data_IF_589409391460
#
_entry.id   IF_589409391460
#
_cell.length_a   1.000
_cell.length_b   1.000
_cell.length_c   1.000
_cell.angle_alpha   90.00
_cell.angle_beta   90.00
_cell.angle_gamma   90.00
#
_symmetry.space_group_name_H-M   'P 1'
#
loop_
_entity.id
_entity.type
_entity.pdbx_description
1 polymer ?
#
# COMPACT_ATOMS: atom_id res chain seq x y z
N UNK A 1 7.48 -10.67 6.15
CA UNK A 1 7.65 -10.60 4.80
C UNK A 1 9.35 -11.75 3.88
N UNK A 2 8.85 -12.63 4.26
CA UNK A 2 9.88 -13.70 3.21
C UNK A 2 9.15 -14.89 3.50
N UNK A 3 8.57 -15.57 2.16
CA UNK A 3 7.95 -16.65 2.41
C UNK A 3 7.66 -17.56 0.39
N UNK A 4 7.56 -16.53 -0.26
CA UNK A 4 7.23 -16.69 -1.64
C UNK A 4 7.78 -17.39 -2.20
N UNK A 5 9.36 -18.09 -1.69
CA UNK A 5 10.49 -18.64 -2.50
C UNK A 5 10.39 -20.47 -2.24
N UNK A 6 9.78 -20.46 -1.36
CA UNK A 6 9.65 -21.74 -0.74
C UNK A 6 8.59 -22.63 -1.16
N UNK A 7 7.60 -21.53 -1.11
CA UNK A 7 6.14 -22.23 -1.78
C UNK A 7 6.00 -22.95 -3.38
N UNK A 8 7.28 -22.25 -3.97
CA UNK A 8 7.64 -22.48 -5.20
C UNK A 8 8.66 -23.66 -5.36
N UNK A 9 9.28 -24.20 -4.12
CA UNK A 9 10.90 -24.95 -4.53
C UNK A 9 11.78 -24.18 -5.02
N UNK A 10 11.59 -23.23 -5.09
CA UNK A 10 12.79 -22.60 -5.64
C UNK A 10 13.76 -22.69 -5.51
N UNK A 11 14.36 -22.62 -3.99
CA UNK A 11 15.39 -23.03 -3.32
C UNK A 11 16.76 -24.45 -4.10
N UNK A 12 15.16 -25.25 -4.27
CA UNK A 12 15.73 -26.47 -4.62
C UNK A 12 16.84 -26.45 -6.07
N UNK A 13 15.90 -25.43 -6.91
CA UNK A 13 16.61 -25.59 -8.06
C UNK A 13 17.83 -24.32 -8.26
N UNK A 14 17.49 -23.32 -7.41
CA UNK A 14 19.11 -22.77 -7.01
C UNK A 14 20.31 -23.24 -6.74
N UNK A 15 19.71 -24.38 -5.81
CA UNK A 15 21.06 -25.42 -5.07
C UNK A 15 21.58 -26.34 -6.63
N UNK A 16 20.47 -27.02 -6.90
CA UNK A 16 21.01 -27.63 -8.40
C UNK A 16 22.06 -26.81 -9.00
N UNK A 17 21.71 -25.54 -10.00
CA UNK A 17 21.70 -24.51 -10.77
C UNK A 17 23.54 -24.04 -9.83
N UNK A 18 23.68 -23.69 -8.60
CA UNK A 18 25.16 -23.86 -8.04
C UNK A 18 26.30 -24.84 -7.77
N UNK A 19 25.65 -25.89 -7.62
CA UNK A 19 26.30 -27.55 -8.05
C UNK A 19 26.68 -27.88 -9.78
N UNK A 20 25.71 -27.33 -10.45
CA UNK A 20 25.91 -27.42 -11.77
C UNK A 20 27.04 -26.32 -12.75
N UNK A 21 27.47 -25.68 -11.85
CA UNK A 21 27.78 -24.10 -11.76
C UNK A 21 29.07 -24.48 -13.01
N UNK A 22 29.36 -24.17 -14.70
CA UNK A 22 30.54 -24.96 -14.90
C UNK A 22 31.43 -23.20 -14.85
N UNK A 23 32.89 -23.74 -15.13
CA UNK A 23 33.70 -22.74 -14.69
C UNK A 23 33.84 -21.72 -16.29
N UNK A 24 33.22 -20.87 -16.31
CA UNK A 24 33.73 -19.82 -17.83
C UNK A 24 34.68 -20.05 -18.78
N UNK A 25 34.72 -20.24 -19.65
CA UNK A 25 35.85 -20.33 -20.58
C UNK A 25 36.69 -19.02 -20.36
N UNK A 26 38.38 -19.16 -20.58
CA UNK A 26 39.36 -18.24 -19.92
C UNK A 26 39.00 -16.94 -20.80
N UNK A 27 38.84 -17.69 -22.00
CA UNK A 27 38.17 -16.43 -23.40
C UNK A 27 37.01 -15.04 -22.95
N UNK A 28 36.00 -15.84 -22.57
CA UNK A 28 34.32 -15.46 -21.73
C UNK A 28 35.01 -14.11 -21.00
N UNK A 29 35.64 -15.31 -20.09
CA UNK A 29 35.67 -14.27 -18.93
C UNK A 29 36.76 -12.96 -19.24
N UNK A 30 38.15 -12.81 -20.04
CA UNK A 30 38.86 -11.83 -20.66
C UNK A 30 37.83 -10.90 -21.40
N UNK A 31 36.44 -11.54 -22.09
CA UNK A 31 35.78 -10.37 -22.64
C UNK A 31 34.92 -9.93 -21.88
N UNK A 32 34.49 -10.36 -20.85
CA UNK A 32 33.69 -9.98 -19.89
C UNK A 32 34.76 -8.63 -19.21
N UNK A 33 35.78 -9.22 -18.96
CA UNK A 33 36.81 -8.13 -18.42
C UNK A 33 37.16 -6.73 -19.05
N UNK A 34 37.23 -6.80 -20.52
CA UNK A 34 37.44 -5.54 -21.36
C UNK A 34 36.15 -4.89 -21.52
N UNK A 35 35.04 -5.56 -21.27
CA UNK A 35 33.55 -4.95 -21.99
C UNK A 35 33.55 -3.75 -20.17
N UNK A 36 34.06 -4.65 -18.89
CA UNK A 36 33.77 -4.09 -17.54
C UNK A 36 34.39 -2.79 -17.64
N UNK A 37 35.54 -3.31 -18.33
CA UNK A 37 36.64 -1.82 -18.27
C UNK A 37 35.91 -0.70 -18.97
N UNK A 38 35.83 -0.84 -20.06
CA UNK A 38 35.30 -0.26 -21.00
C UNK A 38 33.51 0.88 -20.14
N UNK A 39 32.77 0.04 -19.90
CA UNK A 39 31.90 0.30 -18.99
C UNK A 39 32.04 1.25 -17.59
N UNK A 40 33.41 0.66 -17.38
CA UNK A 40 34.13 1.79 -15.77
C UNK A 40 34.32 3.06 -16.30
N UNK A 41 34.97 3.23 -17.10
CA UNK A 41 35.20 4.46 -17.85
C UNK A 41 33.86 5.19 -18.46
N UNK A 42 33.25 4.62 -18.88
CA UNK A 42 31.85 5.34 -19.43
C UNK A 42 31.04 6.18 -18.14
N UNK A 43 30.96 5.24 -17.03
CA UNK A 43 30.43 4.90 -15.79
C UNK A 43 31.01 5.91 -14.49
N UNK A 44 31.76 7.41 -15.50
CA UNK A 44 32.07 8.19 -14.37
C UNK A 44 30.81 9.20 -14.27
N UNK A 45 30.79 9.07 -13.17
CA UNK A 45 29.49 9.61 -12.19
C UNK A 45 29.27 11.22 -13.07
N UNK A 46 28.58 11.75 -13.90
CA UNK A 46 28.25 12.51 -13.77
C UNK A 46 28.18 13.66 -12.93
N UNK A 47 28.36 14.98 -12.33
CA UNK A 47 27.78 15.38 -11.02
C UNK A 47 26.78 15.56 -11.30
N UNK A 48 25.40 14.15 -9.88
CA UNK A 48 24.19 14.19 -10.38
C UNK A 48 23.95 16.17 -9.89
N UNK A 49 23.00 16.73 -11.44
CA UNK A 49 22.38 17.73 -11.30
C UNK A 49 21.36 17.78 -9.70
N UNK A 50 21.81 18.82 -8.75
CA UNK A 50 20.71 18.84 -7.79
C UNK A 50 19.38 19.49 -7.98
N UNK A 51 18.44 18.15 -7.72
CA UNK A 51 17.11 18.07 -8.14
C UNK A 51 16.32 19.70 -7.67
N UNK A 52 16.25 20.55 -8.43
CA UNK A 52 15.40 21.70 -8.11
C UNK A 52 14.41 21.40 -6.86
N UNK A 53 14.43 22.76 -6.35
CA UNK A 53 13.45 22.10 -4.96
C UNK A 53 12.00 22.27 -5.37
N UNK A 54 11.37 22.25 -6.51
CA UNK A 54 10.18 21.59 -7.06
C UNK A 54 10.42 20.25 -7.26
N UNK A 55 11.29 19.46 -7.80
CA UNK A 55 11.03 18.04 -7.65
C UNK A 55 11.70 17.75 -6.24
N UNK A 56 12.39 18.16 -5.68
CA UNK A 56 12.80 17.54 -4.63
C UNK A 56 11.16 17.51 -3.35
N UNK A 57 10.57 18.96 -3.38
CA UNK A 57 9.24 18.46 -2.97
C UNK A 57 8.10 17.46 -3.53
N UNK A 58 8.24 17.31 -5.04
CA UNK A 58 7.73 15.79 -6.21
C UNK A 58 8.15 14.48 -5.13
N UNK A 59 9.91 14.31 -4.60
CA UNK A 59 10.01 13.42 -3.95
C UNK A 59 9.86 13.36 -2.65
N UNK A 60 9.47 14.02 -2.05
CA UNK A 60 9.22 14.70 -0.44
C UNK A 60 7.89 13.58 -0.61
N UNK A 61 6.87 13.98 -1.32
CA UNK A 61 6.03 13.71 -1.44
C UNK A 61 5.31 12.18 -1.83
N UNK A 62 6.45 11.70 -2.12
CA UNK A 62 6.56 10.08 -2.19
C UNK A 62 6.54 10.20 -4.01
N UNK A 63 5.92 10.53 -4.61
CA UNK A 63 6.04 10.68 -6.25
C UNK A 63 4.61 9.98 -6.78
N UNK A 64 4.30 9.35 -7.74
CA UNK A 64 3.06 9.29 -7.97
C UNK A 64 2.39 8.35 -7.08
N UNK A 65 2.66 7.83 -6.66
CA UNK A 65 1.47 6.66 -5.83
C UNK A 65 0.91 7.36 -4.47
N UNK A 66 1.22 8.81 -3.78
CA UNK A 66 0.57 9.90 -3.01
C UNK A 66 -0.42 10.34 -4.08
N UNK A 67 0.01 10.86 -5.09
CA UNK A 67 -1.12 11.16 -5.85
C UNK A 67 -2.41 10.25 -6.27
N UNK A 68 -2.19 9.01 -6.15
CA UNK A 68 -2.92 7.71 -6.71
C UNK A 68 -3.89 7.61 -5.16
N UNK A 69 -3.11 7.46 -4.58
CA UNK A 69 -3.77 7.10 -2.85
C UNK A 69 -4.90 8.69 -2.78
N UNK A 70 -4.39 9.84 -3.56
CA UNK A 70 -5.15 10.95 -2.34
C UNK A 70 -6.18 11.04 -4.19
N UNK A 71 -6.38 10.44 -5.37
CA UNK A 71 -7.12 10.14 -6.11
C UNK A 71 -8.65 9.45 -5.53
N UNK A 72 -8.05 8.17 -5.16
CA UNK A 72 -8.97 7.08 -4.09
C UNK A 72 -9.44 8.04 -3.23
N UNK A 73 -8.70 8.14 -2.20
CA UNK A 73 -9.85 8.48 -1.16
C UNK A 73 -10.81 9.46 -1.54
N UNK A 74 -10.56 10.60 -2.97
CA UNK A 74 -11.63 11.75 -2.96
C UNK A 74 -12.71 10.55 -4.19
N UNK A 75 -12.48 9.50 -4.89
CA UNK A 75 -13.66 8.85 -5.24
C UNK A 75 -14.35 8.25 -4.10
N UNK A 76 -13.48 7.40 -2.87
CA UNK A 76 -14.11 6.71 -2.16
C UNK A 76 -15.14 8.02 -1.08
N UNK A 77 -15.05 9.30 -1.09
CA UNK A 77 -15.37 10.18 -0.06
C UNK A 77 -16.98 10.63 -1.29
N UNK A 78 -16.58 10.41 -2.74
CA UNK A 78 -17.72 11.04 -3.52
C UNK A 78 -18.38 9.85 -3.39
N UNK A 79 -17.96 8.22 -3.35
CA UNK A 79 -18.94 7.33 -3.57
C UNK A 79 -19.69 7.14 -1.87
N UNK A 80 -19.39 6.90 -0.93
CA UNK A 80 -20.06 7.37 0.36
C UNK A 80 -20.80 8.38 0.53
N UNK A 81 -20.60 9.70 0.02
CA UNK A 81 -21.49 10.99 -0.27
C UNK A 81 -22.52 10.91 -1.14
N UNK A 82 -22.68 9.93 -2.14
CA UNK A 82 -23.81 9.56 -2.65
C UNK A 82 -24.87 8.47 -2.39
N UNK A 83 -24.24 7.69 -1.50
CA UNK A 83 -24.56 6.56 -0.99
C UNK A 83 -24.45 6.59 0.48
N UNK A 84 -25.11 7.44 1.73
CA UNK A 84 -24.94 7.18 2.71
C UNK A 84 -25.16 6.09 3.51
N UNK A 85 -24.01 5.28 4.55
CA UNK A 85 -24.81 4.03 4.47
C UNK A 85 -25.88 3.78 5.73
N UNK A 86 -26.53 3.20 5.69
CA UNK A 86 -28.17 3.72 6.72
C UNK A 86 -27.55 4.02 8.01
N UNK A 87 -26.55 3.99 8.93
CA UNK A 87 -26.55 4.27 10.31
C UNK A 87 -25.79 5.59 10.21
N UNK A 88 -25.99 6.84 9.11
CA UNK A 88 -25.36 8.02 8.56
C UNK A 88 -26.93 8.48 8.23
N UNK A 89 -27.43 8.06 7.63
CA UNK A 89 -29.13 8.71 7.06
C UNK A 89 -29.65 8.74 8.29
N UNK A 90 -29.58 7.68 9.60
CA UNK A 90 -31.11 7.91 10.75
C UNK A 90 -29.86 9.35 11.16
N UNK A 91 -28.57 9.38 11.38
CA UNK A 91 -27.89 10.54 12.31
C UNK A 91 -28.23 11.59 11.59
N UNK A 92 -28.18 12.04 10.50
CA UNK A 92 -28.31 13.52 9.69
C UNK A 92 -29.83 13.62 9.56
N UNK A 93 -30.66 12.45 9.47
CA UNK A 93 -32.16 12.77 9.60
C UNK A 93 -32.48 13.34 10.91
N UNK A 94 -32.02 13.60 12.18
CA UNK A 94 -32.12 13.62 13.12
C UNK A 94 -32.51 12.76 14.04
N UNK A 95 -33.19 11.28 13.42
CA UNK A 95 -34.23 10.23 13.88
C UNK A 95 -33.16 9.51 15.46
N UNK A 96 -31.91 10.22 15.89
CA UNK A 96 -31.41 8.93 16.54
C UNK A 96 -32.14 9.39 18.00
N UNK A 97 -32.86 10.46 18.24
CA UNK A 97 -33.62 10.37 19.38
C UNK A 97 -34.29 9.56 20.08
N UNK A 98 -35.29 8.76 18.51
CA UNK A 98 -36.14 7.84 18.70
C UNK A 98 -35.93 6.47 19.30
N UNK A 99 -34.36 5.94 18.95
CA UNK A 99 -34.26 4.74 18.95
C UNK A 99 -33.92 4.62 20.73
N UNK A 100 -33.30 5.80 21.35
CA UNK A 100 -33.11 5.79 22.87
C UNK A 100 -34.43 5.78 23.97
N UNK A 101 -35.82 5.75 23.45
CA UNK A 101 -36.71 5.79 23.72
C UNK A 101 -37.01 4.28 24.10
N UNK A 102 -36.52 3.35 24.48
CA UNK A 102 -36.41 2.24 25.08
C UNK A 102 -37.38 2.29 26.34
N UNK A 103 -38.86 2.23 26.37
CA UNK A 103 -39.25 2.35 27.62
C UNK A 103 -38.73 1.47 28.87
N UNK A 104 -37.91 2.55 29.71
CA UNK A 104 -37.15 2.19 30.78
C UNK A 104 -38.11 2.08 31.86
N UNK A 105 -39.42 2.55 31.82
CA UNK A 105 -40.11 2.22 32.70
C UNK A 105 -41.52 1.90 32.78
N UNK A 106 -41.69 0.36 32.32
CA UNK A 106 -43.06 -0.39 32.25
C UNK A 106 -43.38 -0.78 34.16
N UNK A 107 -42.48 -0.33 34.94
CA UNK A 107 -42.21 -0.98 36.43
C UNK A 107 -43.52 -0.05 37.44
N UNK A 108 -43.87 1.57 37.10
CA UNK A 108 -44.25 2.53 37.65
C UNK A 108 -45.52 3.20 37.68
N UNK A 109 -46.48 1.77 36.42
CA UNK A 109 -47.96 2.21 35.87
C UNK A 109 -48.83 1.73 36.46
N UNK A 110 -48.90 0.24 36.68
CA UNK A 110 -49.57 -0.69 36.95
C UNK A 110 -50.12 -0.69 38.59
N UNK A 111 -49.43 -0.09 39.53
CA UNK A 111 -49.53 -0.55 40.79
C UNK A 111 -50.11 1.07 41.48
N UNK A 112 -50.62 2.15 40.65
CA UNK A 112 -51.19 3.68 40.98
C UNK A 112 -52.35 3.27 40.71
N UNK A 113 -53.06 2.81 40.03
CA UNK A 113 -54.52 2.52 39.39
C UNK A 113 -55.37 1.19 40.07
N UNK A 114 -55.14 0.15 41.19
CA UNK A 114 -56.11 -0.49 41.70
C UNK A 114 -56.42 0.23 43.02
N UNK A 115 -57.29 0.51 43.12
CA UNK A 115 -57.88 1.44 44.57
C UNK A 115 -59.82 0.79 44.72
#
# INVERSE_FOLDING_TARGET
>A
MTDKHDEFGLNAYFDAGRKAAQMPSGDLMARVLADAEAQQMANVPAPAAQPGLFASLWTAIGGWPTVAGMATATLVGIWIGISPPAPLEEIMAGNTLDTYLVDLLPAFGDDFVEG
#
